data_IF_721469148717
#
_entry.id   IF_721469148717
#
_cell.length_a   1.000
_cell.length_b   1.000
_cell.length_c   1.000
_cell.angle_alpha   90.00
_cell.angle_beta   90.00
_cell.angle_gamma   90.00
#
_symmetry.space_group_name_H-M   'P 1'
#
loop_
_entity.id
_entity.type
_entity.pdbx_description
1 polymer ?
#
# COMPACT_ATOMS: atom_id res chain seq x y z
N UNK A 1 27.88 6.38 -41.11
CA UNK A 1 28.08 6.48 -39.39
C UNK A 1 26.50 6.23 -38.90
N UNK A 2 26.46 5.10 -38.12
CA UNK A 2 25.21 4.67 -37.95
C UNK A 2 25.47 5.57 -36.38
N UNK A 3 24.75 6.25 -35.80
CA UNK A 3 24.56 6.76 -34.30
C UNK A 3 24.33 5.85 -33.53
N UNK A 4 25.08 5.30 -32.86
CA UNK A 4 24.56 3.87 -31.61
C UNK A 4 23.92 4.90 -30.77
N UNK A 5 22.64 5.48 -30.78
CA UNK A 5 21.83 6.15 -29.76
C UNK A 5 21.64 4.73 -28.67
N UNK A 6 22.05 5.22 -27.37
CA UNK A 6 22.14 4.42 -26.44
C UNK A 6 20.33 3.75 -25.91
N UNK A 7 20.39 2.27 -25.69
CA UNK A 7 19.21 2.08 -25.59
C UNK A 7 18.61 2.46 -23.85
N UNK A 8 17.65 3.42 -24.05
CA UNK A 8 17.00 3.48 -22.88
C UNK A 8 16.82 2.52 -21.87
N UNK A 9 17.09 2.31 -21.00
CA UNK A 9 16.85 1.24 -19.98
C UNK A 9 15.73 2.26 -19.00
N UNK A 10 15.19 1.70 -18.66
CA UNK A 10 13.63 2.46 -18.20
C UNK A 10 13.70 1.82 -16.98
N UNK A 11 13.53 2.49 -15.47
CA UNK A 11 13.72 2.27 -14.28
C UNK A 11 12.01 1.33 -13.83
N UNK A 12 11.37 1.62 -14.31
CA UNK A 12 9.92 0.82 -14.43
C UNK A 12 9.19 0.98 -15.44
N UNK A 13 8.65 -0.27 -16.22
CA UNK A 13 7.74 -0.13 -17.47
C UNK A 13 6.54 -0.67 -16.74
N UNK A 14 5.45 -0.27 -16.36
CA UNK A 14 3.97 -0.85 -15.87
C UNK A 14 3.54 -1.44 -17.31
N UNK A 15 3.10 -3.07 -17.00
CA UNK A 15 2.28 -4.04 -17.47
C UNK A 15 1.02 -3.21 -17.03
N UNK A 16 -0.13 -2.65 -18.02
CA UNK A 16 -1.29 -2.03 -18.01
C UNK A 16 -2.13 -3.08 -18.89
N UNK A 17 -3.64 -3.38 -18.49
CA UNK A 17 -3.99 -4.37 -19.86
C UNK A 17 -4.62 -2.67 -20.89
N UNK A 18 -4.80 -3.50 -22.01
CA UNK A 18 -4.98 -2.43 -23.12
C UNK A 18 -6.74 -1.80 -23.01
N UNK A 19 -6.68 -1.07 -23.83
CA UNK A 19 -7.80 -0.40 -23.90
C UNK A 19 -8.81 -1.38 -24.27
N UNK A 20 -8.41 -2.52 -25.33
CA UNK A 20 -9.59 -3.45 -25.36
C UNK A 20 -10.21 -4.33 -24.34
N UNK A 21 -9.27 -4.39 -23.48
CA UNK A 21 -9.45 -5.27 -22.11
C UNK A 21 -10.22 -4.30 -20.93
N UNK A 22 -10.12 -3.20 -21.06
CA UNK A 22 -11.11 -1.90 -19.95
C UNK A 22 -12.26 -1.66 -20.82
N UNK A 23 -12.60 -1.36 -22.07
CA UNK A 23 -13.23 -0.91 -22.46
C UNK A 23 -14.97 -1.90 -22.19
N UNK A 24 -14.73 -2.92 -21.59
CA UNK A 24 -16.55 -3.45 -21.73
C UNK A 24 -16.61 -2.85 -19.76
N UNK A 25 -15.41 -2.98 -19.20
CA UNK A 25 -15.87 -2.12 -17.74
C UNK A 25 -16.52 -1.16 -18.07
N UNK A 26 -15.82 0.23 -19.10
CA UNK A 26 -16.51 1.25 -19.03
C UNK A 26 -17.66 1.25 -19.35
N UNK A 27 -18.25 0.76 -20.24
CA UNK A 27 -19.39 -0.07 -20.81
C UNK A 27 -20.41 0.17 -19.91
N UNK A 28 -19.81 -0.70 -18.67
CA UNK A 28 -20.37 -1.05 -17.71
C UNK A 28 -20.64 -0.25 -16.78
N UNK A 29 -19.79 0.62 -16.26
CA UNK A 29 -19.94 2.18 -15.49
C UNK A 29 -21.05 3.01 -16.12
N UNK A 30 -21.27 3.10 -17.75
CA UNK A 30 -22.26 3.91 -18.25
C UNK A 30 -23.56 3.09 -18.32
N UNK A 31 -23.51 2.03 -17.93
CA UNK A 31 -25.00 1.53 -18.38
C UNK A 31 -25.36 2.05 -16.83
N UNK A 32 -24.49 1.79 -16.05
CA UNK A 32 -25.08 1.83 -14.54
C UNK A 32 -25.26 2.90 -14.09
N UNK A 33 -24.88 4.03 -14.42
CA UNK A 33 -24.70 5.80 -14.72
C UNK A 33 -24.26 5.97 -13.22
N UNK A 34 -23.57 4.84 -12.63
CA UNK A 34 -22.69 5.22 -11.42
C UNK A 34 -21.50 5.33 -11.44
N UNK A 35 -20.65 6.40 -11.29
CA UNK A 35 -19.28 6.63 -11.57
C UNK A 35 -18.35 6.68 -9.91
N UNK A 36 -18.84 6.53 -8.70
CA UNK A 36 -18.51 7.20 -7.91
C UNK A 36 -19.16 6.41 -6.90
N UNK A 37 -18.58 6.04 -5.34
CA UNK A 37 -18.98 6.46 -4.16
C UNK A 37 -19.78 4.80 -4.09
N UNK A 38 -18.59 3.65 -3.96
CA UNK A 38 -19.49 2.79 -3.79
C UNK A 38 -19.80 1.74 -4.94
N UNK A 39 -19.84 2.05 -6.30
CA UNK A 39 -19.80 1.61 -7.52
C UNK A 39 -20.53 -0.08 -7.51
N UNK A 40 -21.20 -0.60 -8.52
CA UNK A 40 -21.28 -2.38 -8.33
C UNK A 40 -19.62 -2.57 -9.28
N UNK A 41 -18.64 -1.90 -9.83
CA UNK A 41 -17.74 -2.46 -10.11
C UNK A 41 -16.49 -2.50 -8.98
N UNK A 42 -16.90 -1.74 -7.76
CA UNK A 42 -15.85 -1.80 -6.63
C UNK A 42 -16.46 -2.48 -5.87
N UNK A 43 -17.60 -2.98 -5.62
CA UNK A 43 -18.15 -4.24 -4.42
C UNK A 43 -18.08 -5.68 -5.67
N UNK A 44 -17.91 -5.47 -6.97
CA UNK A 44 -17.56 -6.81 -7.83
C UNK A 44 -15.83 -6.84 -7.26
N UNK A 45 -14.98 -5.55 -7.33
CA UNK A 45 -14.21 -5.89 -7.39
C UNK A 45 -13.73 -6.70 -5.65
N UNK A 46 -13.80 -5.90 -4.74
CA UNK A 46 -13.71 -6.44 -2.90
C UNK A 46 -14.15 -7.87 -2.89
N UNK A 47 -15.52 -8.19 -3.31
CA UNK A 47 -16.02 -9.79 -3.48
C UNK A 47 -14.60 -10.65 -4.18
N UNK A 48 -14.10 -9.85 -5.09
CA UNK A 48 -12.98 -10.78 -5.66
C UNK A 48 -11.69 -11.03 -4.66
N UNK A 49 -11.24 -9.56 -4.04
CA UNK A 49 -10.02 -9.64 -3.32
C UNK A 49 -10.52 -10.88 -2.11
N UNK A 50 -11.49 -10.32 -1.78
CA UNK A 50 -12.14 -11.46 -0.18
C UNK A 50 -12.06 -12.70 -0.88
N UNK A 51 -12.26 -13.55 -1.83
CA UNK A 51 -12.83 -13.97 -2.57
C UNK A 51 -11.12 -15.31 -2.60
N UNK A 52 -10.46 -14.57 -3.24
CA UNK A 52 -8.81 -14.38 -3.57
C UNK A 52 -7.92 -14.98 -2.06
N UNK A 53 -8.69 -14.15 -0.78
CA UNK A 53 -7.93 -14.53 0.22
C UNK A 53 -8.53 -15.26 1.18
N UNK A 54 -9.77 -15.83 0.89
CA UNK A 54 -10.79 -16.86 1.73
C UNK A 54 -10.92 -16.19 2.60
N UNK A 55 -11.61 -14.87 2.65
CA UNK A 55 -12.04 -14.45 3.54
C UNK A 55 -13.76 -13.33 3.45
N UNK A 56 -14.81 -12.94 4.18
CA UNK A 56 -16.01 -12.02 4.10
C UNK A 56 -15.69 -11.04 3.06
N UNK A 57 -16.43 -10.66 2.43
CA UNK A 57 -16.45 -9.17 1.92
C UNK A 57 -16.62 -8.19 2.89
N UNK A 58 -17.05 -8.03 3.52
CA UNK A 58 -16.84 -7.38 4.79
C UNK A 58 -15.52 -7.07 5.60
N UNK A 59 -14.17 -8.00 5.40
CA UNK A 59 -12.88 -8.11 6.24
C UNK A 59 -12.06 -6.87 4.91
N UNK A 60 -13.02 -6.71 3.60
CA UNK A 60 -12.47 -6.01 2.90
C UNK A 60 -12.62 -4.67 2.36
N UNK A 61 -11.93 -3.85 2.44
CA UNK A 61 -12.23 -2.46 1.56
C UNK A 61 -11.23 -1.51 1.17
N UNK A 62 -11.86 -0.90 -0.27
CA UNK A 62 -11.08 -0.49 -1.38
C UNK A 62 -10.46 1.34 -0.78
N UNK A 63 -9.77 1.82 -1.23
CA UNK A 63 -8.85 3.14 -0.98
C UNK A 63 -8.95 3.54 -2.08
N UNK A 64 -8.34 5.10 -1.92
CA UNK A 64 -8.02 5.92 -3.05
C UNK A 64 -5.97 5.11 -3.64
N UNK A 65 -5.57 4.85 -2.53
CA UNK A 65 -4.11 4.31 -2.83
C UNK A 65 -3.69 3.40 -1.77
N UNK A 66 -2.43 3.64 -1.79
CA UNK A 66 -1.73 2.65 -1.12
C UNK A 66 -1.41 3.11 0.65
N UNK A 67 -1.63 4.95 0.38
CA UNK A 67 -0.66 5.57 1.43
C UNK A 67 -2.25 5.86 2.28
N UNK A 68 -3.22 5.82 2.04
CA UNK A 68 -4.54 6.00 2.43
C UNK A 68 -5.24 4.35 3.35
N UNK A 69 -4.80 3.51 2.52
CA UNK A 69 -4.59 2.01 2.72
C UNK A 69 -3.89 2.12 4.65
N UNK A 70 -2.75 2.00 4.55
CA UNK A 70 -1.98 2.41 5.94
C UNK A 70 -2.51 3.06 6.56
N UNK A 71 -2.64 4.56 6.61
CA UNK A 71 -3.50 5.12 7.57
C UNK A 71 -4.68 4.68 8.14
N UNK A 72 -5.75 4.18 7.33
CA UNK A 72 -6.90 3.36 7.53
C UNK A 72 -6.41 2.27 8.49
N UNK A 73 -5.30 1.12 8.03
CA UNK A 73 -4.61 0.42 8.88
C UNK A 73 -4.67 0.64 10.35
N UNK A 74 -3.74 1.78 10.41
CA UNK A 74 -3.23 1.98 11.28
C UNK A 74 -3.90 2.56 12.21
N UNK A 75 -4.98 3.04 12.02
CA UNK A 75 -6.29 3.72 12.47
C UNK A 75 -7.09 2.92 13.08
N UNK A 76 -7.26 1.66 12.32
CA UNK A 76 -8.11 0.57 12.65
C UNK A 76 -7.98 -0.26 14.49
N UNK A 77 -6.49 0.00 14.38
CA UNK A 77 -5.45 -0.72 15.34
C UNK A 77 -6.20 0.01 16.53
N UNK A 78 -6.86 1.21 16.39
CA UNK A 78 -6.62 2.14 17.57
C UNK A 78 -5.71 2.24 19.06
N UNK A 79 -4.52 2.82 18.31
CA UNK A 79 -3.92 2.77 19.13
C UNK A 79 -3.71 4.37 19.34
N UNK A 80 -3.12 4.28 21.15
CA UNK A 80 -3.26 5.45 22.02
C UNK A 80 -2.05 6.41 20.93
N UNK A 81 -2.36 8.08 20.87
CA UNK A 81 -1.77 8.79 20.30
C UNK A 81 -0.54 8.79 20.69
N UNK A 82 0.46 9.42 19.87
CA UNK A 82 1.61 9.55 20.32
C UNK A 82 2.86 7.68 20.37
N UNK A 83 1.78 6.96 19.99
CA UNK A 83 2.54 5.81 19.83
C UNK A 83 3.42 5.41 19.59
N UNK A 84 4.63 4.65 19.68
CA UNK A 84 5.52 3.99 18.55
C UNK A 84 5.00 3.23 17.43
N UNK A 85 5.12 4.12 15.95
CA UNK A 85 5.63 2.76 15.05
C UNK A 85 6.25 2.56 14.13
N UNK A 86 6.85 1.06 14.52
CA UNK A 86 8.19 0.75 13.86
C UNK A 86 8.40 0.73 12.72
N UNK A 87 9.26 1.21 11.69
CA UNK A 87 8.80 0.98 10.77
C UNK A 87 10.61 0.73 9.94
N UNK A 88 10.95 0.56 8.69
CA UNK A 88 12.46 0.02 8.42
C UNK A 88 12.82 1.33 7.82
N UNK A 89 13.62 1.70 8.03
CA UNK A 89 14.47 2.58 7.82
C UNK A 89 14.72 2.75 6.09
N UNK A 90 15.16 1.84 5.46
CA UNK A 90 14.56 1.72 4.22
C UNK A 90 13.33 1.24 3.78
N UNK A 91 12.03 2.59 3.14
CA UNK A 91 11.41 1.98 3.33
C UNK A 91 10.69 3.63 2.10
N UNK A 92 9.51 3.25 1.42
CA UNK A 92 9.02 4.44 0.37
C UNK A 92 8.73 5.29 1.77
N UNK A 93 8.61 6.85 1.74
CA UNK A 93 8.25 7.82 2.28
C UNK A 93 6.84 8.26 2.92
N UNK A 94 5.60 7.24 1.95
CA UNK A 94 4.33 7.15 3.02
C UNK A 94 4.45 6.56 3.74
N UNK A 95 5.08 5.40 4.56
CA UNK A 95 5.13 4.58 5.42
C UNK A 95 5.18 5.29 6.87
N UNK A 96 5.88 6.59 6.52
CA UNK A 96 5.94 7.46 7.95
C UNK A 96 5.06 8.97 7.75
N UNK A 97 4.32 9.21 6.59
CA UNK A 97 3.56 9.99 6.57
C UNK A 97 2.36 9.79 6.92
N UNK A 98 1.62 8.27 6.57
CA UNK A 98 1.26 7.28 7.17
C UNK A 98 1.16 7.31 8.85
N UNK A 99 1.92 6.99 9.08
CA UNK A 99 2.23 7.32 11.05
C UNK A 99 1.82 7.90 11.15
N UNK A 100 2.47 9.31 10.87
CA UNK A 100 1.92 10.68 11.16
C UNK A 100 0.56 11.22 11.04
N UNK A 101 -0.03 10.81 10.44
CA UNK A 101 -1.33 10.71 9.82
C UNK A 101 -2.13 9.97 10.40
N UNK A 102 -2.07 8.99 11.20
CA UNK A 102 -2.43 8.09 11.54
C UNK A 102 -2.34 8.52 13.36
N UNK A 103 -1.60 9.74 13.54
CA UNK A 103 -1.42 10.32 15.11
C UNK A 103 -0.24 9.49 15.70
N UNK A 104 0.57 8.67 15.32
CA UNK A 104 1.58 8.21 15.46
C UNK A 104 2.81 8.67 15.78
N UNK A 105 4.19 8.26 16.26
CA UNK A 105 5.80 8.97 15.83
C UNK A 105 6.15 7.40 15.16
N UNK A 106 6.58 8.43 14.19
CA UNK A 106 7.68 7.27 13.20
C UNK A 106 8.67 6.71 14.08
N UNK A 107 9.01 5.51 14.38
CA UNK A 107 10.30 5.25 14.95
C UNK A 107 11.15 4.04 13.76
N UNK A 108 12.06 5.06 12.87
CA UNK A 108 12.60 4.07 12.46
C UNK A 108 13.79 3.03 13.00
N UNK A 109 13.80 2.09 12.10
CA UNK A 109 14.88 1.04 12.47
C UNK A 109 15.55 0.60 11.37
N UNK A 110 16.51 0.40 11.70
CA UNK A 110 17.97 -0.02 10.40
C UNK A 110 17.34 -1.56 10.18
N UNK A 111 18.27 -1.89 8.76
CA UNK A 111 17.75 -2.64 7.93
C UNK A 111 18.47 -3.81 7.86
N UNK A 112 18.66 -4.75 7.56
CA UNK A 112 19.59 -6.28 7.49
C UNK A 112 20.49 -6.18 5.81
N UNK A 113 22.01 -5.25 6.28
CA UNK A 113 22.65 -5.49 4.96
C UNK A 113 22.55 -6.13 3.72
N UNK A 114 22.40 -7.37 3.65
CA UNK A 114 22.17 -8.62 3.01
C UNK A 114 20.90 -8.60 2.03
N UNK A 115 19.86 -8.22 2.92
CA UNK A 115 18.92 -7.99 2.44
C UNK A 115 17.74 -6.93 2.34
N UNK A 116 18.15 -6.04 2.92
CA UNK A 116 17.20 -4.66 3.11
C UNK A 116 16.02 -5.01 3.36
N UNK A 117 16.27 -6.26 4.03
CA UNK A 117 14.76 -6.04 5.75
C UNK A 117 15.15 -5.44 6.93
N UNK A 118 13.96 -5.58 7.40
CA UNK A 118 13.61 -5.56 8.54
C UNK A 118 13.37 -7.16 9.49
N UNK A 119 14.31 -7.59 10.05
CA UNK A 119 14.41 -9.11 10.55
C UNK A 119 13.62 -9.03 11.77
N UNK A 120 13.17 -10.29 12.18
CA UNK A 120 12.60 -10.28 13.65
C UNK A 120 13.52 -9.94 14.75
N UNK A 121 15.30 -10.25 14.81
CA UNK A 121 16.08 -10.06 15.48
C UNK A 121 16.29 -8.27 15.41
N UNK A 122 16.37 -7.77 14.36
CA UNK A 122 16.60 -6.12 14.44
C UNK A 122 15.45 -5.70 14.76
N UNK A 123 14.26 -6.17 14.44
CA UNK A 123 13.02 -5.87 15.21
C UNK A 123 13.08 -5.74 16.96
N UNK A 124 13.29 -7.33 17.33
CA UNK A 124 13.48 -7.47 18.69
C UNK A 124 14.69 -6.34 19.28
N UNK A 125 15.79 -6.58 18.59
CA UNK A 125 16.69 -5.31 19.79
C UNK A 125 16.59 -3.94 19.34
N UNK A 126 15.35 -3.64 18.63
CA UNK A 126 14.81 -1.94 18.54
C UNK A 126 13.96 -1.78 19.75
N UNK A 127 13.08 -3.05 19.81
CA UNK A 127 11.97 -2.47 20.60
C UNK A 127 12.63 -2.73 22.22
N UNK A 128 13.79 -3.48 22.58
CA UNK A 128 14.17 -3.94 23.93
C UNK A 128 14.47 -2.26 24.22
N UNK A 129 14.95 -1.00 23.30
CA UNK A 129 16.33 0.03 23.14
C UNK A 129 14.88 1.17 22.71
N UNK A 130 13.99 0.77 23.19
CA UNK A 130 12.66 1.71 22.26
C UNK A 130 12.70 2.67 23.19
N UNK A 131 12.44 4.25 22.85
CA UNK A 131 12.36 5.38 23.68
C UNK A 131 10.82 5.02 24.45
N UNK A 132 11.20 5.23 26.20
CA UNK A 132 10.11 5.35 26.65
C UNK A 132 9.78 3.41 27.42
N UNK A 133 10.61 2.74 26.59
CA UNK A 133 10.48 2.08 27.63
C UNK A 133 11.30 1.67 29.21
#
# INVERSE_FOLDING_TARGET
MVQNTPEKISVAVPRMPDADMVLPYLRRIDDARYYSNFGPLVQEFEARIAAGFGVDTDCVTTVANGTAALILALRAGNPPPGSLCMMPSWTFSATAHAAREAGLTPFFVDVAPDNWALTPEIAGAALANAPGN
#
